data_IF_809629328231
#
_entry.id   IF_809629328231
#
_cell.length_a   1.000
_cell.length_b   1.000
_cell.length_c   1.000
_cell.angle_alpha   90.00
_cell.angle_beta   90.00
_cell.angle_gamma   90.00
#
_symmetry.space_group_name_H-M   'P 1'
#
loop_
_entity.id
_entity.type
_entity.pdbx_description
1 polymer ?
#
# COMPACT_ATOMS: atom_id res chain seq x y z
N UNK A 1 36.46 2.37 27.28
CA UNK A 1 36.72 2.03 29.26
C UNK A 1 35.40 1.64 29.82
N UNK A 2 35.04 0.48 29.98
CA UNK A 2 34.57 0.47 31.38
C UNK A 2 33.05 0.25 31.18
N UNK A 3 32.59 -0.96 30.57
CA UNK A 3 31.58 -1.51 31.15
C UNK A 3 31.78 -3.17 31.52
N UNK A 4 31.60 -3.47 32.56
CA UNK A 4 31.78 -4.74 33.65
C UNK A 4 31.10 -5.65 33.03
N UNK A 5 31.82 -6.99 32.42
CA UNK A 5 30.71 -7.71 32.13
C UNK A 5 30.63 -8.66 33.31
N UNK A 6 28.94 -8.98 33.70
CA UNK A 6 29.21 -9.84 34.82
C UNK A 6 28.93 -11.20 34.53
N UNK A 7 29.48 -12.05 34.97
CA UNK A 7 30.12 -13.39 34.72
C UNK A 7 28.51 -13.81 34.78
N UNK A 8 27.77 -15.04 34.02
CA UNK A 8 26.62 -15.23 34.24
C UNK A 8 26.56 -16.97 34.89
N UNK A 9 25.98 -16.79 36.14
CA UNK A 9 26.47 -17.54 37.17
C UNK A 9 25.56 -18.87 36.26
N UNK A 10 26.25 -20.66 36.72
CA UNK A 10 25.82 -21.47 35.96
C UNK A 10 24.34 -21.89 36.31
N UNK A 11 23.03 -21.79 35.81
CA UNK A 11 22.06 -21.94 35.59
C UNK A 11 21.80 -23.66 35.91
N UNK A 12 21.63 -24.06 36.84
CA UNK A 12 21.19 -25.42 37.32
C UNK A 12 19.59 -25.87 36.24
N UNK A 13 20.37 -27.30 35.90
CA UNK A 13 19.44 -28.41 34.74
C UNK A 13 18.12 -27.89 35.20
N UNK A 14 17.02 -27.68 33.83
CA UNK A 14 16.37 -27.98 33.71
C UNK A 14 16.09 -27.99 32.08
N UNK A 15 15.89 -29.07 31.59
CA UNK A 15 15.20 -29.67 29.97
C UNK A 15 14.33 -28.42 29.51
N UNK A 16 15.25 -27.39 29.12
CA UNK A 16 14.57 -26.40 28.33
C UNK A 16 15.22 -25.99 26.98
N UNK A 17 14.93 -26.35 25.39
CA UNK A 17 15.59 -25.78 24.52
C UNK A 17 16.26 -24.18 24.28
N UNK A 18 17.79 -24.10 24.99
CA UNK A 18 17.93 -23.13 24.55
C UNK A 18 18.08 -22.36 23.10
N UNK A 19 17.61 -21.31 22.92
CA UNK A 19 18.01 -20.65 21.68
C UNK A 19 19.10 -20.45 21.61
N UNK A 20 19.76 -20.91 20.00
CA UNK A 20 21.45 -20.87 20.33
C UNK A 20 21.27 -19.31 19.98
N UNK A 21 22.15 -18.89 20.57
CA UNK A 21 22.28 -16.92 20.52
C UNK A 21 22.32 -16.72 18.91
N UNK A 22 22.98 -17.75 18.11
CA UNK A 22 22.69 -17.37 16.50
C UNK A 22 21.46 -17.17 15.60
N UNK A 23 20.51 -18.21 16.39
CA UNK A 23 18.77 -17.49 16.01
C UNK A 23 18.55 -15.82 16.34
N UNK A 24 18.77 -15.83 17.74
CA UNK A 24 18.64 -14.65 18.24
C UNK A 24 18.93 -13.29 17.28
N UNK A 25 20.14 -13.18 16.95
CA UNK A 25 20.70 -12.46 15.71
C UNK A 25 19.94 -12.53 14.62
N UNK A 26 20.16 -13.90 13.33
CA UNK A 26 19.21 -13.53 12.78
C UNK A 26 17.49 -12.85 12.43
N UNK A 27 17.17 -13.19 13.73
CA UNK A 27 15.41 -12.55 14.04
C UNK A 27 15.92 -11.32 13.69
N UNK A 28 16.76 -10.51 14.42
CA UNK A 28 16.71 -9.03 14.48
C UNK A 28 17.54 -8.16 13.11
N UNK A 29 18.09 -9.11 12.72
CA UNK A 29 18.68 -8.75 10.88
C UNK A 29 17.38 -8.87 10.10
N UNK A 30 16.65 -9.88 10.24
CA UNK A 30 15.19 -10.28 9.44
C UNK A 30 14.38 -8.94 10.29
N UNK A 31 14.37 -8.89 10.91
CA UNK A 31 13.22 -7.61 11.11
C UNK A 31 13.77 -6.41 10.71
N UNK A 32 15.19 -5.79 11.25
CA UNK A 32 15.62 -4.42 10.79
C UNK A 32 16.03 -4.27 9.45
N UNK A 33 16.19 -4.99 8.40
CA UNK A 33 16.31 -5.32 7.05
C UNK A 33 14.79 -5.00 6.04
N UNK A 34 14.07 -6.43 6.53
CA UNK A 34 13.24 -6.78 6.18
C UNK A 34 11.40 -5.51 6.32
N UNK A 35 11.48 -4.49 7.82
CA UNK A 35 10.77 -3.71 8.10
C UNK A 35 10.87 -2.65 8.10
N UNK A 36 11.75 -2.42 6.67
CA UNK A 36 11.53 -1.16 5.72
C UNK A 36 10.42 -1.14 5.41
N UNK A 37 9.32 -0.54 6.04
CA UNK A 37 7.67 -0.57 5.66
C UNK A 37 8.16 0.32 4.64
N UNK A 38 7.77 -0.09 3.64
CA UNK A 38 7.50 1.25 2.68
C UNK A 38 6.82 2.10 2.64
N UNK A 39 7.70 3.41 3.31
CA UNK A 39 7.02 4.72 3.84
C UNK A 39 6.30 5.09 2.75
N UNK A 40 5.16 5.02 2.27
CA UNK A 40 4.64 5.64 1.00
C UNK A 40 4.40 7.05 1.44
N UNK A 41 5.03 7.50 1.05
CA UNK A 41 4.94 9.06 0.91
C UNK A 41 4.09 9.64 1.02
N UNK A 42 3.29 10.40 1.26
CA UNK A 42 1.71 10.91 1.23
C UNK A 42 1.26 10.99 -0.01
N UNK A 43 2.18 11.68 -0.51
CA UNK A 43 2.15 12.12 -2.06
C UNK A 43 1.63 10.81 -2.98
N UNK A 44 2.19 9.75 -2.89
CA UNK A 44 1.95 8.51 -3.53
C UNK A 44 0.95 7.63 -3.29
N UNK A 45 -0.02 8.01 -2.48
CA UNK A 45 -1.42 7.15 -1.75
C UNK A 45 -1.96 8.06 -2.21
N UNK A 46 -2.32 9.72 -2.24
CA UNK A 46 -3.54 10.23 -2.92
C UNK A 46 -4.52 9.61 -4.09
N UNK A 47 -5.37 9.82 -3.78
CA UNK A 47 -6.45 9.86 -4.88
C UNK A 47 -6.36 10.24 -6.35
N UNK A 48 -5.28 11.87 -6.29
CA UNK A 48 -5.29 12.60 -7.58
C UNK A 48 -3.57 11.59 -7.79
N UNK A 49 -3.00 11.09 -7.29
CA UNK A 49 -2.01 10.17 -7.25
C UNK A 49 -2.62 8.81 -8.72
N UNK A 50 -3.12 8.51 -7.69
CA UNK A 50 -3.44 6.60 -8.16
C UNK A 50 -4.57 7.43 -9.62
N UNK A 51 -4.87 8.28 -9.59
CA UNK A 51 -5.68 8.54 -10.93
C UNK A 51 -4.89 9.38 -12.28
N UNK A 52 -3.83 10.04 -11.54
CA UNK A 52 -2.89 10.61 -12.52
C UNK A 52 -1.89 8.93 -13.01
N UNK A 53 -1.99 8.44 -12.29
CA UNK A 53 -1.44 6.46 -12.64
C UNK A 53 -1.76 5.93 -13.47
N UNK A 54 -3.21 6.12 -13.46
CA UNK A 54 -3.91 5.11 -14.07
C UNK A 54 -4.59 5.64 -15.78
N UNK A 55 -4.64 7.03 -15.87
CA UNK A 55 -4.08 7.77 -17.20
C UNK A 55 -3.14 7.37 -17.59
N UNK A 56 -2.01 7.90 -17.19
CA UNK A 56 -0.74 7.26 -18.00
C UNK A 56 -0.59 5.67 -18.38
N UNK A 57 -0.72 5.07 -17.41
CA UNK A 57 -1.08 3.15 -18.38
C UNK A 57 -2.24 3.51 -19.09
N UNK A 58 -3.11 3.59 -18.94
CA UNK A 58 -4.08 3.86 -20.31
C UNK A 58 -3.45 4.72 -21.75
N UNK A 59 -2.66 5.73 -21.27
CA UNK A 59 -1.98 6.58 -22.41
C UNK A 59 -0.78 5.35 -22.80
N UNK A 60 -0.40 4.56 -22.70
CA UNK A 60 0.34 3.81 -23.03
C UNK A 60 -0.02 2.62 -23.92
N UNK A 61 -1.26 2.48 -23.45
CA UNK A 61 -2.00 1.46 -24.42
C UNK A 61 -2.60 2.25 -25.48
N UNK A 62 -2.82 3.55 -25.78
CA UNK A 62 -3.58 4.02 -26.70
C UNK A 62 -4.58 4.80 -26.37
N UNK A 63 -5.21 4.37 -24.97
CA UNK A 63 -6.25 4.71 -24.42
C UNK A 63 -6.58 6.41 -23.93
N UNK A 64 -6.56 7.34 -24.52
CA UNK A 64 -6.65 8.64 -24.05
C UNK A 64 -8.30 9.03 -23.10
N UNK A 65 -8.10 9.47 -22.17
CA UNK A 65 -8.89 10.01 -21.28
C UNK A 65 -9.38 10.98 -22.08
N UNK A 66 -11.11 10.99 -22.17
CA UNK A 66 -12.02 11.88 -22.34
C UNK A 66 -11.79 13.29 -21.61
N UNK A 67 -12.53 14.68 -22.56
CA UNK A 67 -12.49 15.61 -21.53
C UNK A 67 -13.79 14.98 -20.28
N UNK A 68 -14.47 14.39 -20.71
CA UNK A 68 -16.02 13.71 -19.98
C UNK A 68 -15.50 13.12 -18.90
N UNK A 69 -14.58 12.30 -19.13
CA UNK A 69 -13.61 11.40 -18.12
C UNK A 69 -13.28 12.16 -17.10
N UNK A 70 -12.01 13.36 -17.56
CA UNK A 70 -11.69 13.92 -16.84
C UNK A 70 -12.63 14.70 -15.56
N UNK A 71 -13.45 15.08 -16.47
CA UNK A 71 -14.86 16.14 -15.48
C UNK A 71 -15.13 15.40 -14.66
N UNK A 72 -15.58 13.96 -14.84
CA UNK A 72 -16.10 13.12 -13.73
C UNK A 72 -15.48 13.05 -13.20
N UNK A 73 -14.23 12.65 -12.89
CA UNK A 73 -13.32 12.38 -11.79
C UNK A 73 -12.92 13.78 -10.75
N UNK A 74 -13.22 14.84 -11.79
CA UNK A 74 -13.28 16.09 -11.10
C UNK A 74 -14.49 16.83 -9.69
N UNK A 75 -15.57 16.22 -10.31
CA UNK A 75 -16.69 16.05 -10.19
C UNK A 75 -16.87 15.44 -8.69
N UNK A 76 -16.58 14.10 -8.65
CA UNK A 76 -16.63 13.10 -7.93
C UNK A 76 -15.29 13.61 -6.67
N UNK A 77 -14.28 14.32 -7.07
CA UNK A 77 -13.23 14.71 -5.98
C UNK A 77 -13.82 16.37 -5.37
N UNK A 78 -14.26 16.97 -5.97
CA UNK A 78 -15.17 17.89 -5.51
C UNK A 78 -16.40 17.79 -4.53
N UNK A 79 -17.06 16.82 -4.60
CA UNK A 79 -17.97 16.38 -3.99
C UNK A 79 -17.60 15.96 -3.03
N UNK A 80 -16.49 15.15 -2.87
CA UNK A 80 -16.09 14.18 -1.94
C UNK A 80 -16.61 12.80 -1.89
N UNK A 81 -17.18 12.67 -2.84
CA UNK A 81 -17.88 11.04 -2.92
C UNK A 81 -16.99 10.19 -2.19
N UNK A 82 -17.33 9.23 -1.83
CA UNK A 82 -16.72 7.51 -1.40
C UNK A 82 -16.64 6.94 -2.54
N UNK A 83 -15.78 5.95 -2.67
CA UNK A 83 -15.47 4.82 -3.63
C UNK A 83 -16.81 4.15 -3.96
N UNK A 84 -17.91 3.78 -3.18
CA UNK A 84 -19.28 3.00 -3.01
C UNK A 84 -20.28 3.90 -4.27
N UNK A 85 -19.88 5.26 -3.73
CA UNK A 85 -21.20 6.03 -4.73
C UNK A 85 -20.49 6.00 -6.26
N UNK A 86 -19.35 6.46 -6.08
CA UNK A 86 -18.65 6.52 -7.75
C UNK A 86 -18.79 5.15 -8.65
N UNK A 87 -18.56 3.77 -8.18
CA UNK A 87 -19.14 2.85 -8.84
C UNK A 87 -20.58 2.44 -9.02
N UNK A 88 -21.31 3.07 -8.06
CA UNK A 88 -22.99 3.00 -8.46
C UNK A 88 -23.19 3.72 -9.68
N UNK A 89 -22.63 5.20 -9.64
CA UNK A 89 -22.52 5.64 -10.77
C UNK A 89 -21.90 5.84 -12.22
N UNK A 90 -20.45 4.94 -11.92
CA UNK A 90 -20.01 4.69 -12.80
C UNK A 90 -20.67 3.72 -14.02
N UNK A 91 -21.28 2.72 -13.35
CA UNK A 91 -22.46 1.43 -13.71
C UNK A 91 -23.30 2.12 -14.11
N UNK A 92 -24.04 2.73 -14.02
CA UNK A 92 -25.14 3.39 -14.17
C UNK A 92 -24.90 4.47 -15.44
N UNK A 93 -23.96 5.55 -15.60
CA UNK A 93 -23.58 5.78 -16.50
C UNK A 93 -23.33 4.74 -17.85
N UNK A 94 -22.42 3.07 -17.67
CA UNK A 94 -21.91 2.46 -18.72
C UNK A 94 -23.60 1.81 -19.05
N UNK A 95 -24.34 1.63 -18.31
CA UNK A 95 -25.43 0.88 -18.54
C UNK A 95 -26.43 2.06 -19.37
N UNK A 96 -26.41 2.97 -19.19
CA UNK A 96 -27.52 4.20 -19.91
C UNK A 96 -26.49 4.07 -21.46
N UNK A 97 -25.21 4.12 -21.34
CA UNK A 97 -24.52 4.36 -23.05
C UNK A 97 -24.73 2.76 -24.02
N UNK A 98 -24.43 1.93 -23.29
CA UNK A 98 -24.79 0.54 -23.91
C UNK A 98 -26.33 0.48 -24.67
N UNK A 99 -27.12 1.06 -23.48
CA UNK A 99 -28.65 1.10 -24.07
C UNK A 99 -29.18 2.02 -24.89
N UNK A 100 -28.60 3.03 -25.26
CA UNK A 100 -28.72 4.38 -26.22
C UNK A 100 -27.67 3.48 -27.54
N UNK A 101 -27.24 2.72 -27.61
CA UNK A 101 -26.32 2.12 -28.63
C UNK A 101 -27.02 1.11 -29.41
N UNK A 102 -27.97 0.49 -28.86
CA UNK A 102 -28.53 -0.88 -29.36
C UNK A 102 -29.72 -0.27 -29.74
#
# INVERSE_FOLDING_TARGET
CGRRLAEPRPLDGTGGKTPCFLCFTLKLWYNCFMKKSVSISPEYGSRAHRRAEAFACHAIEGIEATAEDIAMFEMFDREGWSDEQRRVYIIAQATETTLAAE
#
